data_IF_945779366915
#
_entry.id   IF_945779366915
#
_cell.length_a   1.000
_cell.length_b   1.000
_cell.length_c   1.000
_cell.angle_alpha   90.00
_cell.angle_beta   90.00
_cell.angle_gamma   90.00
#
_symmetry.space_group_name_H-M   'P 1'
#
loop_
_entity.id
_entity.type
_entity.pdbx_description
1 polymer ?
#
# COMPACT_ATOMS: atom_id res chain seq x y z
N UNK A 1 31.18 -7.31 -4.00
CA UNK A 1 30.47 -8.83 -3.45
C UNK A 1 28.96 -7.70 -3.05
N UNK A 2 27.92 -7.90 -3.77
CA UNK A 2 26.89 -7.76 -3.91
C UNK A 2 25.53 -9.04 -3.66
N UNK A 3 24.96 -8.10 -2.66
CA UNK A 3 24.05 -9.27 -1.91
C UNK A 3 22.78 -9.87 -2.64
N UNK A 4 22.90 -11.02 -3.22
CA UNK A 4 21.82 -11.81 -2.90
C UNK A 4 20.44 -11.69 -2.79
N UNK A 5 19.93 -10.05 -3.33
CA UNK A 5 18.24 -10.39 -3.08
C UNK A 5 17.66 -10.97 -4.95
N UNK A 6 17.92 -11.94 -4.77
CA UNK A 6 16.34 -12.58 -5.62
C UNK A 6 16.00 -12.04 -6.87
N UNK A 7 17.03 -12.89 -8.30
CA UNK A 7 16.15 -12.34 -9.23
C UNK A 7 15.05 -13.41 -9.55
N UNK A 8 13.74 -12.71 -9.28
CA UNK A 8 12.49 -12.52 -9.90
C UNK A 8 12.13 -11.69 -10.31
N UNK A 9 12.40 -10.66 -10.07
CA UNK A 9 11.98 -9.25 -10.64
C UNK A 9 11.22 -9.77 -12.39
N UNK A 10 10.33 -10.52 -12.42
CA UNK A 10 9.60 -10.23 -14.16
C UNK A 10 8.89 -9.22 -14.00
N UNK A 11 9.93 -8.28 -14.06
CA UNK A 11 9.73 -6.74 -14.81
C UNK A 11 8.47 -6.12 -15.42
N UNK A 12 7.74 -7.38 -16.31
CA UNK A 12 6.73 -7.45 -17.40
C UNK A 12 5.12 -7.51 -16.56
N UNK A 13 5.15 -8.12 -15.19
CA UNK A 13 3.84 -8.51 -14.67
C UNK A 13 2.75 -7.02 -14.10
N UNK A 14 4.21 -5.94 -13.75
CA UNK A 14 3.68 -4.87 -13.08
C UNK A 14 2.32 -3.71 -13.93
N UNK A 15 2.44 -3.66 -15.04
CA UNK A 15 1.50 -2.91 -16.05
C UNK A 15 0.42 -3.63 -16.35
N UNK A 16 0.28 -5.02 -16.35
CA UNK A 16 -0.97 -6.11 -17.09
C UNK A 16 -1.80 -6.22 -15.63
N UNK A 17 -1.25 -6.16 -14.71
CA UNK A 17 -2.31 -6.80 -13.20
C UNK A 17 -3.00 -5.46 -12.90
N UNK A 18 -3.00 -4.38 -13.10
CA UNK A 18 -3.91 -3.13 -12.06
C UNK A 18 -5.33 -3.60 -12.59
N UNK A 19 -5.03 -3.40 -14.22
CA UNK A 19 -7.00 -3.51 -14.46
C UNK A 19 -7.23 -4.94 -14.15
N UNK A 20 -6.77 -5.84 -13.69
CA UNK A 20 -6.89 -7.06 -13.49
C UNK A 20 -7.24 -7.31 -12.28
N UNK A 21 -6.41 -6.29 -10.95
CA UNK A 21 -6.75 -6.24 -9.27
C UNK A 21 -8.17 -5.78 -8.94
N UNK A 22 -8.19 -4.49 -10.08
CA UNK A 22 -9.78 -3.94 -9.78
C UNK A 22 -10.73 -5.29 -10.61
N UNK A 23 -10.85 -5.51 -11.56
CA UNK A 23 -11.58 -6.52 -12.14
C UNK A 23 -11.85 -7.44 -10.71
N UNK A 24 -10.78 -8.54 -10.73
CA UNK A 24 -10.82 -9.71 -9.36
C UNK A 24 -11.33 -8.73 -7.89
N UNK A 25 -11.10 -7.76 -7.24
CA UNK A 25 -11.37 -7.16 -6.15
C UNK A 25 -12.77 -6.66 -6.31
N UNK A 26 -13.45 -6.15 -7.34
CA UNK A 26 -14.94 -6.02 -7.54
C UNK A 26 -15.68 -6.39 -7.27
N UNK A 27 -15.17 -8.06 -7.79
CA UNK A 27 -15.80 -9.23 -8.35
C UNK A 27 -15.78 -10.30 -6.65
N UNK A 28 -14.74 -9.95 -6.26
CA UNK A 28 -14.18 -10.82 -5.21
C UNK A 28 -13.44 -10.53 -3.85
N UNK A 29 -13.80 -9.05 -3.85
CA UNK A 29 -12.88 -8.29 -2.83
C UNK A 29 -12.81 -9.00 -1.45
N UNK A 30 -14.29 -8.91 -0.85
CA UNK A 30 -14.37 -9.25 0.58
C UNK A 30 -13.94 -10.89 0.70
N UNK A 31 -13.97 -12.18 -0.07
CA UNK A 31 -13.66 -13.64 -0.05
C UNK A 31 -11.58 -13.02 0.08
N UNK A 32 -11.45 -12.39 -0.89
CA UNK A 32 -9.77 -12.08 -0.89
C UNK A 32 -9.27 -11.28 0.57
N UNK A 33 -9.67 -10.32 1.00
CA UNK A 33 -9.37 -9.50 2.29
C UNK A 33 -9.95 -10.62 3.67
N UNK A 34 -10.71 -11.57 3.76
CA UNK A 34 -11.22 -12.75 4.36
C UNK A 34 -10.14 -13.70 4.47
N UNK A 35 -9.26 -13.68 3.21
CA UNK A 35 -8.55 -15.02 3.36
C UNK A 35 -6.86 -14.36 3.87
N UNK A 36 -6.70 -13.02 3.28
CA UNK A 36 -5.94 -12.13 4.06
C UNK A 36 -5.99 -12.04 5.26
N UNK A 37 -7.34 -11.93 5.91
CA UNK A 37 -7.03 -11.81 7.55
C UNK A 37 -6.93 -12.98 8.22
N UNK A 38 -7.05 -14.42 7.85
CA UNK A 38 -7.07 -15.42 7.57
C UNK A 38 -5.89 -16.11 8.10
N UNK A 39 -5.23 -15.91 7.25
CA UNK A 39 -3.22 -15.50 6.90
C UNK A 39 -2.63 -14.78 8.10
N UNK A 40 -3.20 -13.58 8.35
CA UNK A 40 -2.63 -13.14 9.47
C UNK A 40 -2.77 -12.97 10.36
N UNK A 41 -3.70 -13.64 11.18
CA UNK A 41 -4.13 -13.95 11.62
C UNK A 41 -3.69 -15.30 12.55
N UNK A 42 -3.52 -16.24 11.97
CA UNK A 42 -2.98 -17.27 12.15
C UNK A 42 -1.65 -17.51 12.61
N UNK A 43 -1.36 -18.65 13.30
CA UNK A 43 0.22 -19.06 13.67
C UNK A 43 1.12 -19.03 12.74
N UNK A 44 1.35 -18.40 11.72
CA UNK A 44 2.36 -18.93 10.31
C UNK A 44 3.46 -17.75 10.47
N UNK A 45 4.70 -18.52 9.64
CA UNK A 45 5.87 -17.90 9.73
C UNK A 45 5.87 -16.58 9.14
N UNK A 46 7.05 -16.29 9.83
CA UNK A 46 7.43 -14.82 8.72
C UNK A 46 7.14 -14.82 7.47
N UNK A 47 7.47 -15.89 6.65
CA UNK A 47 7.22 -15.60 5.89
C UNK A 47 6.27 -15.51 4.99
N UNK A 48 5.64 -16.24 5.38
CA UNK A 48 4.22 -16.85 5.18
C UNK A 48 3.08 -14.86 5.55
N UNK A 49 3.43 -14.61 6.25
CA UNK A 49 3.19 -13.01 6.62
C UNK A 49 3.79 -12.15 5.90
N UNK A 50 4.94 -11.93 5.32
CA UNK A 50 5.48 -11.50 4.62
C UNK A 50 4.96 -11.53 2.92
N UNK A 51 4.90 -12.63 2.77
CA UNK A 51 4.23 -12.47 1.24
C UNK A 51 2.47 -11.97 1.03
N UNK A 52 1.93 -12.85 2.14
CA UNK A 52 0.47 -12.36 2.61
C UNK A 52 0.29 -10.09 2.55
N UNK A 53 1.01 -9.79 3.34
CA UNK A 53 1.44 -8.43 3.24
C UNK A 53 1.46 -8.07 1.88
N UNK A 54 2.97 -8.40 0.99
CA UNK A 54 3.50 -7.99 -0.34
C UNK A 54 2.16 -8.39 -1.32
N UNK A 55 1.48 -9.38 -1.03
CA UNK A 55 0.00 -9.62 -2.32
C UNK A 55 -0.76 -8.41 -1.58
N UNK A 56 -1.59 -7.96 -0.24
CA UNK A 56 -2.07 -6.58 -0.05
C UNK A 56 -1.52 -5.57 -0.69
N UNK A 57 -0.14 -5.41 -0.79
CA UNK A 57 0.33 -4.02 -1.22
C UNK A 57 0.26 -3.93 -2.65
N UNK A 58 0.41 -5.43 -3.46
CA UNK A 58 0.13 -5.07 -4.59
C UNK A 58 -1.30 -4.48 -5.14
N UNK A 59 -2.62 -5.25 -3.90
CA UNK A 59 -3.62 -4.71 -4.42
C UNK A 59 -3.91 -3.75 -4.16
N UNK A 60 -3.19 -2.90 -3.38
CA UNK A 60 -3.33 -1.78 -2.88
C UNK A 60 -2.81 -0.69 -3.84
N UNK A 61 -2.14 -1.21 -5.35
CA UNK A 61 -2.09 -0.66 -6.10
C UNK A 61 -2.68 -0.21 -7.21
N UNK A 62 -4.24 -0.91 -7.46
CA UNK A 62 -5.56 -0.59 -7.83
C UNK A 62 -6.46 0.76 -7.19
N UNK A 63 -7.19 1.04 -8.39
CA UNK A 63 -7.73 1.87 -7.48
C UNK A 63 -9.25 1.94 -7.12
N UNK A 64 -10.07 0.70 -7.52
CA UNK A 64 -11.09 0.52 -7.31
C UNK A 64 -10.71 -0.73 -5.67
N UNK A 65 -9.39 -1.30 -6.06
CA UNK A 65 -8.60 -2.03 -4.77
C UNK A 65 -9.22 -0.89 -3.37
N UNK A 66 -8.13 0.25 -3.88
CA UNK A 66 -7.63 1.16 -2.58
C UNK A 66 -8.69 1.88 -2.06
N UNK A 67 -10.35 1.58 -2.70
CA UNK A 67 -11.60 1.92 -2.37
C UNK A 67 -11.99 0.81 -1.08
N UNK A 68 -11.90 -0.35 -2.15
CA UNK A 68 -12.33 -1.53 -1.05
C UNK A 68 -11.59 -1.73 0.67
N UNK A 69 -10.27 -1.71 0.43
CA UNK A 69 -9.35 -1.66 1.18
C UNK A 69 -9.71 -0.60 2.35
N UNK A 70 -9.53 0.94 1.80
CA UNK A 70 -10.38 2.51 2.82
C UNK A 70 -11.49 2.11 3.36
N UNK A 71 -12.35 1.11 3.13
CA UNK A 71 -13.40 0.94 3.27
C UNK A 71 -13.77 -0.03 4.93
N UNK A 72 -12.75 -0.89 4.93
CA UNK A 72 -12.12 -1.96 5.29
C UNK A 72 -11.35 -1.53 6.75
N UNK A 73 -12.12 -0.67 8.25
CA UNK A 73 -10.98 -0.64 9.08
C UNK A 73 -10.13 -1.66 10.01
N UNK A 74 -10.34 -3.21 9.71
CA UNK A 74 -9.99 -4.14 10.20
C UNK A 74 -8.74 -4.29 9.62
N UNK A 75 -8.87 -4.58 8.61
CA UNK A 75 -7.91 -4.72 7.52
C UNK A 75 -6.67 -3.29 7.64
N UNK A 76 -6.90 -2.41 7.67
CA UNK A 76 -6.48 -1.33 8.09
C UNK A 76 -5.80 -0.95 9.50
N UNK A 77 -6.48 -1.71 10.39
CA UNK A 77 -5.52 -1.55 11.60
C UNK A 77 -4.33 -2.76 11.74
N UNK A 78 -4.48 -3.86 11.29
CA UNK A 78 -3.46 -4.94 10.67
C UNK A 78 -2.57 -4.49 10.16
N UNK A 79 -2.99 -3.65 8.49
CA UNK A 79 -1.66 -3.24 8.08
C UNK A 79 -0.83 -2.30 9.36
N UNK A 80 -1.55 -1.83 9.59
CA UNK A 80 -1.14 -0.74 11.48
C UNK A 80 -0.44 -1.17 12.34
N UNK A 81 -0.86 -2.24 12.62
CA UNK A 81 -0.36 -3.35 13.22
C UNK A 81 0.90 -4.07 13.04
N UNK A 82 1.20 -4.40 11.73
CA UNK A 82 2.63 -4.92 11.33
C UNK A 82 3.65 -3.68 11.13
N UNK A 83 2.90 -2.57 10.61
CA UNK A 83 4.24 -1.44 10.68
C UNK A 83 4.98 -1.30 11.77
N UNK A 84 3.99 -1.36 12.94
CA UNK A 84 4.93 -1.74 14.40
C UNK A 84 5.51 -2.65 14.66
N UNK A 85 5.52 -3.68 13.72
CA UNK A 85 6.22 -5.32 14.32
C UNK A 85 7.44 -5.49 14.50
N UNK A 86 8.07 -6.05 15.46
CA UNK A 86 9.87 -6.46 15.73
C UNK A 86 10.56 -7.13 14.66
N UNK A 87 9.46 -7.16 13.03
CA UNK A 87 10.23 -7.87 12.13
C UNK A 87 10.60 -6.63 10.61
N UNK A 88 11.55 -6.90 10.94
CA UNK A 88 11.69 -5.57 9.93
C UNK A 88 11.38 -5.95 8.11
N UNK A 89 10.91 -7.19 7.79
CA UNK A 89 10.02 -7.65 6.46
C UNK A 89 9.18 -7.44 6.72
N UNK A 90 8.46 -7.74 7.97
CA UNK A 90 6.72 -7.60 7.82
C UNK A 90 6.26 -5.84 8.45
N UNK A 91 7.36 -5.30 8.36
CA UNK A 91 7.00 -3.73 8.75
C UNK A 91 7.18 -3.12 7.02
N UNK A 92 8.96 -3.42 6.27
CA UNK A 92 8.86 -3.46 5.30
C UNK A 92 7.57 -3.40 3.98
N UNK A 93 7.03 -4.66 3.80
CA UNK A 93 5.76 -5.38 3.50
C UNK A 93 4.72 -4.52 3.99
N UNK A 94 4.32 -3.92 5.04
CA UNK A 94 3.31 -3.04 5.51
C UNK A 94 3.32 -1.73 5.10
N UNK A 95 4.41 -0.95 5.30
CA UNK A 95 4.65 0.11 4.81
C UNK A 95 4.69 0.24 3.06
N UNK A 96 5.08 -0.58 2.59
CA UNK A 96 4.88 -0.30 1.60
C UNK A 96 3.38 -0.25 0.83
N UNK A 97 2.30 -1.06 1.52
CA UNK A 97 1.18 -1.35 1.14
C UNK A 97 0.82 0.30 1.71
N UNK A 98 0.98 0.77 3.00
CA UNK A 98 0.68 2.43 3.03
C UNK A 98 1.49 3.28 1.64
N UNK A 99 2.22 2.82 1.59
CA UNK A 99 2.93 3.40 0.89
C UNK A 99 2.02 3.83 -1.00
N UNK A 100 1.36 2.49 -1.20
CA UNK A 100 0.29 2.42 -2.48
C UNK A 100 -0.82 2.92 -2.77
N UNK A 101 -1.50 3.26 -1.06
CA UNK A 101 -2.64 3.67 -0.43
C UNK A 101 -2.69 4.86 -0.76
N UNK A 102 -1.56 5.75 -0.01
CA UNK A 102 -1.25 6.99 -0.14
C UNK A 102 -1.02 7.85 -1.17
N UNK A 103 -0.57 6.93 -1.97
CA UNK A 103 0.30 6.95 -3.34
C UNK A 103 -1.16 8.11 -4.70
N UNK A 104 -0.42 9.06 -5.30
CA UNK A 104 -1.61 10.30 -5.97
C UNK A 104 -1.17 9.45 -7.27
N UNK A 105 -2.29 9.27 -8.15
CA UNK A 105 -2.46 8.74 -9.28
C UNK A 105 -2.60 9.96 -10.50
N UNK A 106 -2.79 11.53 -10.20
CA UNK A 106 -2.94 12.54 -10.69
C UNK A 106 -2.15 12.90 -11.50
N UNK A 107 -0.93 12.72 -11.12
CA UNK A 107 0.30 12.74 -11.81
C UNK A 107 0.89 12.73 -12.74
N UNK A 108 0.16 10.82 -13.40
CA UNK A 108 0.50 10.16 -14.62
C UNK A 108 -0.77 10.62 -15.97
N UNK A 109 -2.13 10.98 -15.67
CA UNK A 109 -2.91 11.06 -16.59
C UNK A 109 -2.97 12.29 -17.34
N UNK A 110 -1.95 13.76 -16.51
CA UNK A 110 -2.34 14.89 -16.90
C UNK A 110 -1.81 15.08 -18.68
N UNK A 111 -1.57 14.17 -19.25
CA UNK A 111 -0.88 14.46 -20.54
C UNK A 111 -1.64 14.11 -21.67
N UNK A 112 -3.04 13.72 -21.69
CA UNK A 112 -3.62 13.10 -22.64
C UNK A 112 -5.37 13.78 -22.56
N UNK A 113 -5.44 15.18 -21.99
CA UNK A 113 -6.53 15.64 -22.28
C UNK A 113 -6.55 16.90 -22.17
N UNK A 114 -6.18 17.33 -23.37
CA UNK A 114 -6.35 18.61 -24.15
C UNK A 114 -7.73 19.18 -24.45
N UNK A 115 -8.86 18.72 -23.93
CA UNK A 115 -10.02 19.50 -24.06
C UNK A 115 -10.47 19.67 -22.48
N UNK A 116 -10.96 21.59 -22.98
CA UNK A 116 -11.29 22.55 -21.77
C UNK A 116 -12.76 22.50 -21.79
N UNK A 117 -12.67 21.60 -20.12
CA UNK A 117 -13.24 21.95 -19.46
C UNK A 117 -13.33 22.27 -17.81
N UNK A 118 -14.06 23.18 -16.66
CA UNK A 118 -13.77 23.10 -15.69
C UNK A 118 -13.64 22.06 -15.14
N UNK A 119 -12.99 21.35 -14.71
CA UNK A 119 -12.98 20.10 -14.11
C UNK A 119 -12.54 20.79 -12.48
N UNK A 120 -13.65 21.28 -12.07
CA UNK A 120 -13.70 21.25 -10.45
C UNK A 120 -13.61 19.87 -9.50
N UNK A 121 -12.82 19.38 -9.14
CA UNK A 121 -13.04 18.22 -7.79
C UNK A 121 -13.37 16.69 -8.40
N UNK A 122 -11.67 16.74 -9.30
CA UNK A 122 -10.94 15.48 -8.69
C UNK A 122 -9.50 15.80 -8.50
N UNK A 123 -9.11 15.80 -7.29
CA UNK A 123 -7.83 15.93 -6.13
C UNK A 123 -8.50 15.18 -4.60
N UNK A 124 -9.69 14.75 -4.80
CA UNK A 124 -10.02 14.35 -3.16
C UNK A 124 -9.73 12.78 -2.85
N UNK A 125 -9.55 11.85 -4.47
CA UNK A 125 -9.42 10.48 -3.16
C UNK A 125 -7.99 10.16 -3.10
N UNK A 126 -6.74 10.92 -3.43
CA UNK A 126 -5.99 10.51 -2.85
C UNK A 126 -5.88 10.96 -0.78
N UNK A 127 -6.05 12.45 -1.20
CA UNK A 127 -6.41 13.11 0.36
C UNK A 127 -7.21 13.01 0.72
N UNK A 128 -8.31 12.27 0.92
CA UNK A 128 -9.03 11.88 1.84
C UNK A 128 -8.33 10.50 1.98
N UNK A 129 -7.61 9.58 1.26
CA UNK A 129 -7.05 8.35 1.78
C UNK A 129 -5.80 8.80 3.00
N UNK A 130 -5.29 9.94 2.46
CA UNK A 130 -4.68 10.13 3.66
C UNK A 130 -4.84 11.11 4.95
N UNK A 131 -5.70 11.38 4.82
CA UNK A 131 -7.03 12.22 5.99
C UNK A 131 -7.05 11.21 6.76
N UNK A 132 -7.76 10.12 5.96
CA UNK A 132 -8.29 9.22 7.18
C UNK A 132 -7.15 7.96 7.58
N UNK A 133 -6.08 7.71 6.63
CA UNK A 133 -4.58 7.63 7.54
C UNK A 133 -4.01 8.23 8.99
N UNK A 134 -4.04 9.51 8.48
CA UNK A 134 -3.54 10.27 9.73
C UNK A 134 -4.39 10.30 10.53
N UNK A 135 -6.08 10.30 10.78
CA UNK A 135 -6.73 10.20 12.13
C UNK A 135 -6.86 8.99 12.36
N UNK A 136 -6.08 7.71 11.91
CA UNK A 136 -6.07 6.58 12.06
C UNK A 136 -4.71 6.24 13.06
N UNK A 137 -3.85 7.26 13.06
CA UNK A 137 -2.38 7.48 13.41
C UNK A 137 -1.34 6.56 12.91
N UNK A 138 -1.24 6.08 11.47
CA UNK A 138 -0.57 5.68 10.45
C UNK A 138 0.47 6.72 10.58
N UNK A 139 0.76 7.98 10.57
CA UNK A 139 1.50 9.14 10.17
C UNK A 139 2.64 8.98 11.59
N UNK A 140 1.93 8.71 12.67
CA UNK A 140 2.99 8.59 14.06
C UNK A 140 4.23 7.18 13.87
N UNK A 141 3.35 6.36 13.47
CA UNK A 141 3.94 5.02 13.02
C UNK A 141 5.17 5.38 12.14
N UNK A 142 4.77 5.87 10.59
CA UNK A 142 5.76 6.18 10.00
C UNK A 142 6.95 7.48 10.18
N UNK A 143 6.56 8.16 11.25
CA UNK A 143 6.86 9.12 11.67
C UNK A 143 8.52 8.23 12.57
N UNK A 144 7.67 7.33 13.24
CA UNK A 144 9.04 6.29 14.19
C UNK A 144 9.61 5.33 13.13
N UNK A 145 9.37 4.71 12.07
CA UNK A 145 9.87 4.10 10.75
C UNK A 145 10.94 5.15 10.35
N UNK A 146 11.08 6.44 10.01
CA UNK A 146 12.05 7.22 9.46
C UNK A 146 13.18 7.31 10.30
N UNK A 147 13.18 6.75 11.63
CA UNK A 147 14.39 6.61 12.31
C UNK A 147 14.69 5.04 12.90
N UNK A 148 13.73 3.99 11.88
CA UNK A 148 14.51 2.99 12.36
C UNK A 148 16.39 2.75 11.51
N UNK A 149 16.17 1.74 12.46
CA UNK A 149 18.35 1.31 12.31
C UNK A 149 18.15 0.55 10.87
N UNK A 150 17.35 0.05 10.12
CA UNK A 150 17.27 -0.73 9.25
C UNK A 150 17.37 0.44 7.85
N UNK A 151 17.91 0.48 6.66
CA UNK A 151 18.13 2.05 5.99
C UNK A 151 17.32 1.71 5.11
N UNK A 152 16.87 0.69 4.77
CA UNK A 152 15.95 0.29 3.37
C UNK A 152 14.34 0.38 4.31
N UNK A 153 14.20 0.37 5.52
CA UNK A 153 12.98 0.83 6.00
C UNK A 153 12.89 2.00 5.99
N UNK A 154 13.85 2.57 6.96
CA UNK A 154 13.91 4.15 6.86
C UNK A 154 13.61 4.79 5.75
N UNK A 155 14.29 4.80 4.35
CA UNK A 155 14.00 5.67 3.35
C UNK A 155 12.72 5.04 2.67
N UNK A 156 12.69 4.08 2.66
CA UNK A 156 10.39 3.67 2.51
C UNK A 156 9.89 4.28 3.57
N UNK A 157 10.16 5.17 4.47
CA UNK A 157 9.14 5.80 5.51
C UNK A 157 9.33 7.07 5.30
N UNK A 158 10.63 7.64 4.87
CA UNK A 158 10.76 8.63 4.61
C UNK A 158 9.96 8.94 3.29
N UNK A 159 10.06 8.22 1.85
CA UNK A 159 9.40 8.62 0.80
C UNK A 159 8.02 8.15 0.98
N UNK A 160 7.31 7.69 2.07
CA UNK A 160 5.78 7.51 2.19
C UNK A 160 5.82 8.69 2.90
N UNK A 161 6.28 9.27 4.02
CA UNK A 161 6.04 10.72 4.59
C UNK A 161 6.23 12.25 3.71
N UNK A 162 7.11 11.56 2.49
CA UNK A 162 6.92 13.17 1.91
C UNK A 162 5.47 13.25 1.09
N UNK A 163 5.26 12.21 0.67
CA UNK A 163 3.93 12.22 -0.21
C UNK A 163 2.85 12.07 0.74
N UNK A 164 2.57 12.50 2.24
CA UNK A 164 1.80 13.14 3.31
C UNK A 164 1.88 14.43 3.29
N UNK A 165 2.72 15.06 2.58
CA UNK A 165 3.32 16.74 2.67
C UNK A 165 3.26 16.76 1.30
N UNK A 166 3.10 16.41 0.33
CA UNK A 166 3.20 17.18 -0.65
C UNK A 166 1.86 17.20 -1.30
#
# INVERSE_FOLDING_TARGET
MLPTCLHTESLLLPLLIRQHIDQIMSSHGKQILQAVTLILEAEHSVEVKEQTLCILANIADGNTAKEILMTNDDMLQKIKYYMGHSNVKLQLAATFCVSNLIWNEEDVQAVVSSDCSPKGQHSSGSQERQDKLREMGFVDILHKLTQASDPNLCDRAKTAMQQYLA
#
